data_IF_842463804240
#
_entry.id   IF_842463804240
#
_cell.length_a   1.000
_cell.length_b   1.000
_cell.length_c   1.000
_cell.angle_alpha   90.00
_cell.angle_beta   90.00
_cell.angle_gamma   90.00
#
_symmetry.space_group_name_H-M   'P 1'
#
loop_
_entity.id
_entity.type
_entity.pdbx_description
1 polymer ?
#
# COMPACT_ATOMS: atom_id res chain seq x y z
N UNK A 1 0.30 29.45 87.16
CA UNK A 1 0.01 28.38 87.84
C UNK A 1 -1.49 27.57 87.30
N UNK A 2 -1.63 26.61 86.82
CA UNK A 2 -0.83 25.56 86.84
C UNK A 2 -1.76 24.30 85.66
N UNK A 3 -1.86 23.66 84.77
CA UNK A 3 -2.23 22.91 83.83
C UNK A 3 -3.34 22.22 84.88
N UNK A 4 -4.02 21.27 83.96
CA UNK A 4 -4.85 20.19 84.26
C UNK A 4 -5.94 19.63 82.40
N UNK A 5 -4.95 19.03 81.91
CA UNK A 5 -5.46 18.09 80.74
C UNK A 5 -6.67 17.12 81.47
N UNK A 6 -7.79 16.90 80.47
CA UNK A 6 -9.05 15.59 80.77
C UNK A 6 -8.51 14.99 78.87
N UNK A 7 -8.18 13.86 79.37
CA UNK A 7 -8.13 12.75 78.38
C UNK A 7 -9.39 12.14 77.89
N UNK A 8 -10.25 12.01 77.08
CA UNK A 8 -11.74 11.24 76.98
C UNK A 8 -11.05 10.30 75.69
N UNK A 9 -11.20 9.11 76.27
CA UNK A 9 -10.82 7.55 75.49
C UNK A 9 -11.93 7.36 74.50
N UNK A 10 -12.01 7.24 73.68
CA UNK A 10 -13.05 6.86 72.36
C UNK A 10 -12.20 5.72 72.04
N UNK A 11 -13.17 4.65 72.14
CA UNK A 11 -12.56 3.83 71.70
C UNK A 11 -13.27 3.05 70.14
N UNK A 12 -12.87 3.10 69.28
CA UNK A 12 -13.40 2.63 68.03
C UNK A 12 -13.29 1.29 67.68
N UNK A 13 -13.96 0.16 67.19
CA UNK A 13 -13.83 -0.92 66.98
C UNK A 13 -13.10 -1.38 65.49
N UNK A 14 -12.60 -1.88 65.36
CA UNK A 14 -12.03 -2.43 64.29
C UNK A 14 -12.71 -3.69 63.65
N UNK A 15 -13.64 -3.29 62.88
CA UNK A 15 -14.58 -4.66 61.99
C UNK A 15 -13.17 -5.54 60.61
N UNK A 16 -12.44 -5.99 61.38
CA UNK A 16 -11.37 -6.97 60.04
C UNK A 16 -12.57 -7.89 59.54
N UNK A 17 -12.80 -7.09 58.30
CA UNK A 17 -13.27 -8.23 56.76
C UNK A 17 -12.59 -8.98 55.95
N UNK A 18 -12.27 -10.15 56.55
CA UNK A 18 -11.74 -10.84 55.94
C UNK A 18 -12.70 -11.36 54.68
N UNK A 19 -12.06 -10.89 53.58
CA UNK A 19 -12.63 -11.40 52.27
C UNK A 19 -11.56 -12.39 51.75
N UNK A 20 -12.18 -13.47 51.75
CA UNK A 20 -11.40 -14.53 50.74
C UNK A 20 -11.57 -14.10 49.34
N UNK A 21 -10.55 -13.99 49.04
CA UNK A 21 -10.46 -14.35 47.37
C UNK A 21 -10.27 -15.50 46.85
N UNK A 22 -11.33 -16.33 45.86
CA UNK A 22 -11.05 -17.20 45.20
C UNK A 22 -10.38 -16.81 44.12
N UNK A 23 -9.27 -18.30 43.48
CA UNK A 23 -8.34 -18.26 43.19
C UNK A 23 -9.35 -18.25 41.72
N UNK A 24 -9.11 -17.16 40.36
CA UNK A 24 -9.99 -16.96 39.29
C UNK A 24 -9.11 -18.27 38.40
N UNK A 25 -10.41 -18.54 37.50
CA UNK A 25 -9.49 -19.88 36.98
C UNK A 25 -8.28 -19.61 35.58
N UNK A 26 -7.67 -19.95 35.02
CA UNK A 26 -6.55 -19.55 34.23
C UNK A 26 -7.31 -19.25 32.67
N UNK A 27 -7.55 -18.26 32.19
CA UNK A 27 -7.94 -17.91 31.11
C UNK A 27 -6.80 -18.86 30.18
N UNK A 28 -7.44 -20.32 29.63
CA UNK A 28 -7.03 -20.83 28.34
C UNK A 28 -7.16 -19.61 27.50
N UNK A 29 -6.01 -18.91 26.31
CA UNK A 29 -6.24 -18.53 25.28
C UNK A 29 -6.63 -19.64 24.37
N UNK A 30 -8.12 -19.82 23.69
CA UNK A 30 -8.44 -20.44 22.80
C UNK A 30 -7.86 -19.83 21.90
N UNK A 31 -7.10 -20.81 21.22
CA UNK A 31 -6.73 -21.24 19.90
C UNK A 31 -7.93 -21.24 18.73
N UNK A 32 -7.72 -19.97 18.06
CA UNK A 32 -8.70 -19.62 17.05
C UNK A 32 -8.89 -21.00 16.00
N UNK A 33 -9.32 -21.82 15.80
CA UNK A 33 -9.78 -22.49 15.13
C UNK A 33 -8.89 -22.09 13.78
N UNK A 34 -8.36 -22.65 12.83
CA UNK A 34 -8.12 -22.10 11.38
C UNK A 34 -9.28 -21.62 10.37
N UNK A 35 -9.60 -20.42 10.51
CA UNK A 35 -10.97 -20.01 9.68
C UNK A 35 -11.32 -20.95 8.34
N UNK A 36 -12.47 -21.42 8.07
CA UNK A 36 -12.72 -22.35 7.08
C UNK A 36 -12.17 -21.37 5.80
N UNK A 37 -11.03 -22.59 4.59
CA UNK A 37 -10.59 -21.76 3.93
C UNK A 37 -11.91 -21.53 2.58
N UNK A 38 -12.25 -20.37 2.24
CA UNK A 38 -13.00 -19.47 1.58
C UNK A 38 -13.09 -20.96 0.12
N UNK A 39 -14.18 -21.06 -0.36
CA UNK A 39 -14.69 -21.78 -1.52
C UNK A 39 -14.17 -21.21 -2.70
N UNK A 40 -12.71 -21.59 -3.27
CA UNK A 40 -12.32 -21.12 -3.96
C UNK A 40 -13.08 -20.83 -5.83
N UNK A 41 -14.21 -21.10 -5.27
CA UNK A 41 -15.38 -21.07 -6.41
C UNK A 41 -15.74 -19.85 -6.62
N UNK A 42 -15.71 -19.08 -5.34
CA UNK A 42 -16.07 -17.52 -5.08
C UNK A 42 -15.54 -16.50 -5.90
N UNK A 43 -14.09 -16.71 -6.39
CA UNK A 43 -13.23 -15.91 -6.38
C UNK A 43 -12.97 -16.01 -8.32
N UNK A 44 -12.92 -14.89 -8.90
CA UNK A 44 -12.73 -14.69 -10.13
C UNK A 44 -11.33 -15.76 -10.63
N UNK A 45 -9.93 -15.04 -9.82
CA UNK A 45 -8.71 -15.32 -9.92
C UNK A 45 -8.24 -16.50 -8.97
N UNK A 46 -7.39 -17.18 -8.45
CA UNK A 46 -6.78 -17.67 -7.84
C UNK A 46 -5.04 -17.14 -7.61
N UNK A 47 -4.82 -17.62 -6.00
CA UNK A 47 -3.66 -16.98 -5.67
C UNK A 47 -2.66 -17.61 -6.37
N UNK A 48 -1.32 -16.11 -7.05
CA UNK A 48 -0.42 -17.09 -8.01
C UNK A 48 0.19 -17.87 -6.96
N UNK A 49 0.97 -17.83 -5.85
CA UNK A 49 1.35 -18.86 -4.81
C UNK A 49 0.75 -18.98 -3.62
N UNK A 50 1.11 -19.73 -2.60
CA UNK A 50 0.16 -20.22 -1.64
C UNK A 50 1.30 -20.54 -0.11
N UNK A 51 2.57 -20.15 -0.52
CA UNK A 51 3.71 -20.56 0.16
C UNK A 51 4.21 -19.41 1.02
N UNK A 52 3.82 -18.41 0.41
CA UNK A 52 3.62 -16.93 1.54
C UNK A 52 2.59 -15.89 1.38
N UNK A 53 2.32 -14.95 2.11
CA UNK A 53 1.74 -14.29 1.96
C UNK A 53 2.16 -12.72 1.08
N UNK A 54 1.44 -12.46 0.15
CA UNK A 54 2.01 -11.35 -0.77
C UNK A 54 0.62 -10.56 -0.79
N UNK A 55 1.05 -9.19 -1.30
CA UNK A 55 0.09 -8.06 -1.83
C UNK A 55 0.83 -6.97 -2.74
N UNK A 56 -0.36 -6.14 -2.71
CA UNK A 56 0.29 -4.96 -3.52
C UNK A 56 1.61 -5.04 -4.77
N UNK A 57 0.62 -5.56 -5.62
CA UNK A 57 1.58 -6.02 -6.88
C UNK A 57 2.19 -5.26 -7.72
N UNK A 58 3.20 -5.22 -7.69
CA UNK A 58 4.09 -3.80 -9.27
C UNK A 58 3.85 -4.86 -10.21
N UNK A 59 3.82 -5.42 -11.15
CA UNK A 59 4.16 -5.96 -12.44
C UNK A 59 4.68 -5.63 -13.59
N UNK A 60 5.89 -6.02 -14.10
CA UNK A 60 6.63 -5.60 -15.24
C UNK A 60 7.22 -6.57 -15.93
N UNK A 61 6.97 -6.40 -17.52
CA UNK A 61 8.11 -7.50 -18.76
C UNK A 61 9.41 -6.86 -18.88
N UNK A 62 10.01 -7.52 -18.72
CA UNK A 62 11.64 -7.60 -18.76
C UNK A 62 12.00 -8.98 -19.75
N UNK A 63 12.82 -8.62 -20.90
CA UNK A 63 13.18 -10.00 -21.14
C UNK A 63 12.31 -11.21 -21.56
N UNK A 64 10.99 -11.00 -21.88
CA UNK A 64 10.08 -11.55 -22.29
C UNK A 64 9.20 -12.53 -20.98
N UNK A 65 9.47 -12.42 -19.82
CA UNK A 65 9.24 -12.28 -18.83
C UNK A 65 8.40 -11.15 -18.23
N UNK A 66 7.23 -11.97 -17.02
CA UNK A 66 6.72 -11.32 -16.57
C UNK A 66 7.68 -11.38 -14.74
N UNK A 67 7.55 -10.08 -14.13
CA UNK A 67 7.96 -9.88 -12.84
C UNK A 67 7.31 -9.63 -11.87
N UNK A 68 6.97 -9.77 -10.82
CA UNK A 68 6.00 -9.01 -9.88
C UNK A 68 7.05 -9.05 -8.42
N UNK A 69 7.02 -7.45 -8.37
CA UNK A 69 7.48 -7.21 -7.06
C UNK A 69 6.25 -6.64 -6.03
N UNK A 70 6.13 -7.80 -5.00
CA UNK A 70 5.16 -7.68 -4.38
C UNK A 70 5.46 -7.20 -2.93
N UNK A 71 4.40 -6.40 -1.73
CA UNK A 71 4.84 -6.49 -0.34
C UNK A 71 4.69 -8.10 0.15
N UNK A 72 5.81 -8.47 1.08
CA UNK A 72 5.78 -10.02 1.57
C UNK A 72 4.92 -10.05 2.79
N UNK A 73 3.73 -10.02 2.90
CA UNK A 73 2.74 -10.16 4.48
C UNK A 73 3.63 -11.02 4.99
N UNK A 74 3.55 -10.69 6.62
CA UNK A 74 3.54 -11.76 7.90
C UNK A 74 2.86 -11.23 9.06
N UNK A 75 2.53 -12.38 9.25
CA UNK A 75 1.73 -12.70 10.81
C UNK A 75 2.55 -11.96 12.09
N UNK A 76 1.95 -10.43 12.32
CA UNK A 76 3.12 -10.19 13.27
C UNK A 76 1.93 -9.75 14.50
N UNK A 77 2.48 -9.56 15.63
CA UNK A 77 1.91 -9.64 16.95
C UNK A 77 0.87 -8.02 17.06
N UNK A 78 1.29 -7.37 16.25
CA UNK A 78 0.35 -5.70 16.55
C UNK A 78 -1.02 -5.83 15.85
N UNK A 79 -2.03 -5.78 17.14
CA UNK A 79 -2.88 -5.28 16.62
C UNK A 79 -3.46 -4.67 15.57
N UNK A 80 -4.93 -4.71 14.60
CA UNK A 80 -5.27 -4.07 13.38
C UNK A 80 -5.57 -2.58 14.39
N UNK A 81 -5.56 -1.83 13.46
CA UNK A 81 -6.03 -0.27 13.71
C UNK A 81 -6.15 0.41 12.29
N UNK A 82 -6.44 1.62 12.34
CA UNK A 82 -6.78 2.35 10.83
C UNK A 82 -5.88 3.02 10.39
N UNK A 83 -4.38 2.65 10.56
CA UNK A 83 -3.56 3.73 10.29
C UNK A 83 -2.47 2.24 9.90
N UNK A 84 -2.39 1.39 9.53
CA UNK A 84 -1.79 -0.09 9.31
C UNK A 84 -0.32 -0.36 10.18
N UNK A 85 -0.78 -0.12 11.81
CA UNK A 85 0.60 -0.50 12.35
C UNK A 85 0.62 -1.93 12.18
N UNK A 86 -0.48 -3.24 11.98
CA UNK A 86 -0.32 -4.58 11.52
C UNK A 86 -0.36 -4.71 10.11
N UNK A 87 0.63 -3.81 9.40
CA UNK A 87 1.34 -4.08 8.26
C UNK A 87 2.20 -4.15 8.36
N UNK A 88 3.43 -5.79 8.82
CA UNK A 88 5.06 -5.59 9.67
C UNK A 88 5.66 -6.12 8.93
N UNK A 89 5.27 -5.74 7.25
CA UNK A 89 6.19 -6.04 6.71
C UNK A 89 7.47 -5.90 6.55
N UNK A 90 8.83 -6.82 6.50
CA UNK A 90 10.17 -6.69 6.58
C UNK A 90 11.30 -6.64 5.73
N UNK A 91 10.55 -7.68 4.69
CA UNK A 91 11.63 -7.78 3.25
C UNK A 91 10.30 -7.76 2.04
N UNK A 92 11.50 -8.34 0.60
CA UNK A 92 10.43 -8.13 -0.43
C UNK A 92 11.34 -9.46 -1.59
N UNK A 93 10.19 -10.05 -1.79
CA UNK A 93 10.43 -11.51 -2.87
C UNK A 93 9.96 -11.05 -4.30
N UNK A 94 10.59 -11.26 -4.87
CA UNK A 94 10.01 -10.89 -6.56
C UNK A 94 9.58 -12.50 -7.32
N UNK A 95 8.40 -11.88 -7.66
CA UNK A 95 7.98 -13.38 -8.07
C UNK A 95 7.87 -12.89 -9.59
N UNK A 96 8.31 -14.39 -10.53
CA UNK A 96 8.42 -13.80 -12.23
C UNK A 96 7.18 -15.38 -12.66
N UNK A 97 7.32 -15.12 -14.05
CA UNK A 97 6.51 -16.16 -14.63
C UNK A 97 6.51 -15.73 -16.42
N UNK A 98 6.62 -17.00 -17.45
CA UNK A 98 6.43 -16.61 -18.96
C UNK A 98 5.37 -15.89 -19.52
N UNK A 99 4.10 -16.23 -18.56
CA UNK A 99 2.82 -15.99 -19.26
C UNK A 99 2.37 -15.76 -18.07
N UNK A 100 0.84 -14.98 -17.94
CA UNK A 100 -0.13 -15.48 -16.72
C UNK A 100 -0.28 -16.70 -17.37
N UNK A 101 -1.19 -17.94 -15.83
CA UNK A 101 -1.54 -18.75 -15.85
C UNK A 101 -0.43 -19.63 -16.31
N UNK A 102 0.93 -19.36 -16.39
CA UNK A 102 2.59 -20.42 -16.57
C UNK A 102 2.58 -20.38 -15.16
N UNK A 103 3.59 -21.33 -14.47
CA UNK A 103 4.21 -21.69 -13.38
C UNK A 103 4.83 -19.99 -12.81
N UNK A 104 4.56 -20.39 -11.72
CA UNK A 104 5.00 -18.66 -11.03
C UNK A 104 6.64 -19.74 -9.99
N UNK A 105 7.51 -18.72 -10.24
CA UNK A 105 8.61 -18.76 -9.67
C UNK A 105 9.01 -17.68 -8.46
N UNK A 106 8.94 -18.57 -6.97
CA UNK A 106 9.54 -17.18 -6.19
C UNK A 106 10.52 -16.85 -5.69
N UNK A 107 11.44 -16.37 -5.80
CA UNK A 107 12.74 -15.97 -5.38
C UNK A 107 13.50 -15.66 -4.47
N UNK A 108 14.55 -15.80 -3.91
CA UNK A 108 14.91 -15.70 -2.56
C UNK A 108 14.83 -14.21 -2.02
N UNK A 109 14.65 -13.79 -1.14
CA UNK A 109 14.72 -12.32 -0.64
C UNK A 109 15.67 -11.63 -1.46
N UNK A 110 14.74 -10.61 -1.86
CA UNK A 110 15.30 -9.72 -2.84
C UNK A 110 16.20 -8.09 -2.12
N UNK A 111 15.41 -7.97 -0.98
CA UNK A 111 15.90 -6.84 -0.09
C UNK A 111 15.13 -7.07 1.69
N UNK A 112 16.41 -6.64 2.45
CA UNK A 112 15.33 -7.05 3.61
C UNK A 112 15.50 -5.51 4.50
N UNK A 113 14.52 -5.21 5.43
CA UNK A 113 14.73 -4.01 6.30
C UNK A 113 16.11 -3.72 7.34
N UNK A 114 16.70 -5.08 7.57
CA UNK A 114 17.89 -5.14 8.32
C UNK A 114 19.55 -4.79 7.73
N UNK A 115 19.00 -4.58 6.11
CA UNK A 115 19.87 -4.14 5.03
C UNK A 115 19.78 -2.50 4.72
N UNK A 116 19.05 -1.81 4.85
CA UNK A 116 18.41 -0.46 4.68
C UNK A 116 18.87 0.85 5.78
N UNK A 117 19.87 1.33 5.81
CA UNK A 117 20.54 1.89 7.12
C UNK A 117 19.54 2.87 7.95
N UNK A 118 18.30 3.71 6.62
CA UNK A 118 18.14 4.82 7.48
C UNK A 118 16.45 4.31 7.68
N UNK A 119 15.65 3.39 7.41
CA UNK A 119 14.34 2.70 7.43
C UNK A 119 14.51 1.65 9.40
N UNK A 120 13.30 1.63 9.66
CA UNK A 120 13.08 1.29 10.88
C UNK A 120 12.47 -0.51 10.74
N UNK A 121 11.38 0.09 9.44
CA UNK A 121 10.13 -0.99 10.20
C UNK A 121 9.41 -0.61 8.41
N UNK A 122 7.97 -1.71 8.62
CA UNK A 122 7.31 -1.52 7.56
C UNK A 122 7.37 -1.50 5.83
N UNK A 123 7.78 -2.33 5.39
CA UNK A 123 8.51 -2.32 4.12
C UNK A 123 7.00 -2.63 3.27
N UNK A 124 6.78 -1.53 2.45
CA UNK A 124 5.02 -1.67 1.80
C UNK A 124 5.13 -1.49 0.85
N UNK A 125 4.31 -1.44 0.46
CA UNK A 125 4.17 -1.79 -1.48
C UNK A 125 5.63 -0.99 -2.25
N UNK A 126 6.02 -1.88 -2.97
CA UNK A 126 7.46 -1.36 -3.90
C UNK A 126 6.81 -1.39 -5.06
N UNK A 127 7.67 -0.93 -5.63
CA UNK A 127 7.75 -0.65 -7.43
C UNK A 127 9.10 -1.25 -8.18
N UNK A 128 8.90 -1.38 -9.35
CA UNK A 128 10.58 -1.23 -10.07
C UNK A 128 10.62 -0.95 -11.29
N UNK A 129 11.89 -0.52 -11.46
CA UNK A 129 12.24 -0.07 -13.42
C UNK A 129 13.43 -0.69 -13.23
N UNK A 130 13.61 -0.76 -15.17
CA UNK A 130 14.75 -0.78 -15.49
C UNK A 130 15.55 0.50 -16.23
N UNK A 131 16.60 0.53 -16.38
CA UNK A 131 17.56 1.82 -17.25
C UNK A 131 18.90 0.80 -17.34
N UNK A 132 18.83 0.74 -18.64
CA UNK A 132 20.30 0.36 -18.93
C UNK A 132 20.00 -1.27 -18.32
N UNK A 133 21.14 -1.89 -17.95
CA UNK A 133 21.18 -3.15 -17.30
C UNK A 133 21.04 -3.36 -15.72
N UNK A 134 20.65 -1.97 -15.08
CA UNK A 134 20.47 -1.90 -13.60
C UNK A 134 18.98 -1.88 -13.62
N UNK A 135 18.37 -2.37 -12.90
CA UNK A 135 17.12 -2.71 -12.17
C UNK A 135 17.25 -1.56 -10.69
N UNK A 136 16.25 -1.38 -10.70
CA UNK A 136 16.14 -0.26 -9.42
C UNK A 136 14.65 -0.86 -8.52
N UNK A 137 14.57 -1.15 -7.37
CA UNK A 137 13.72 -1.64 -6.24
C UNK A 137 13.13 -0.31 -5.82
N UNK A 138 12.47 0.77 -5.79
CA UNK A 138 11.54 1.56 -4.93
C UNK A 138 10.58 1.04 -4.16
N UNK A 139 10.83 1.31 -2.84
CA UNK A 139 10.04 1.14 -1.36
C UNK A 139 9.90 2.00 -0.69
N UNK A 140 8.88 2.17 0.19
CA UNK A 140 8.30 2.49 1.16
C UNK A 140 8.52 2.02 2.54
N UNK A 141 9.25 2.69 3.20
CA UNK A 141 9.44 2.20 4.40
C UNK A 141 9.82 3.02 5.51
N UNK A 142 9.34 2.98 7.09
CA UNK A 142 9.18 4.28 8.17
C UNK A 142 10.39 4.49 8.65
N UNK A 143 10.86 5.72 8.60
CA UNK A 143 12.60 5.76 9.06
C UNK A 143 12.44 6.08 11.10
N UNK A 144 13.51 6.19 11.50
CA UNK A 144 13.41 6.21 13.17
C UNK A 144 12.91 6.90 13.69
N UNK A 145 12.12 8.20 12.76
CA UNK A 145 11.05 9.01 13.44
C UNK A 145 10.15 8.83 13.69
N UNK A 146 9.17 7.53 12.48
CA UNK A 146 8.38 6.82 12.28
C UNK A 146 7.25 7.90 11.16
N UNK A 147 8.28 8.23 9.72
CA UNK A 147 7.30 8.98 8.73
C UNK A 147 8.11 8.27 7.69
N UNK A 148 7.07 8.27 6.71
CA UNK A 148 7.75 7.10 6.04
C UNK A 148 8.06 8.18 4.71
N UNK A 149 9.29 6.79 4.43
CA UNK A 149 9.80 7.89 3.21
C UNK A 149 10.13 6.73 2.04
N UNK A 150 10.00 7.11 0.87
CA UNK A 150 10.63 6.17 -0.28
C UNK A 150 12.18 5.87 -0.36
N UNK A 151 12.99 4.98 -0.51
CA UNK A 151 14.25 4.37 -0.87
C UNK A 151 14.15 3.87 -1.95
N UNK A 152 15.44 3.38 -2.66
CA UNK A 152 15.68 2.72 -3.99
C UNK A 152 17.13 1.90 -3.67
N UNK A 153 16.67 0.95 -4.37
CA UNK A 153 17.86 -0.42 -4.18
C UNK A 153 17.93 -0.56 -5.77
N UNK A 154 19.03 -1.00 -6.10
CA UNK A 154 19.79 -1.45 -6.96
C UNK A 154 20.33 -2.79 -7.50
N UNK A 155 19.97 -3.77 -8.80
CA UNK A 155 20.84 -4.44 -8.91
C UNK A 155 21.29 -5.02 -10.61
N UNK A 156 21.76 -5.67 -10.75
CA UNK A 156 21.93 -6.15 -12.31
C UNK A 156 21.22 -7.33 -12.72
N UNK A 157 20.17 -8.25 -11.61
CA UNK A 157 19.57 -8.81 -11.97
C UNK A 157 17.50 -8.41 -11.50
N UNK A 158 16.79 -8.72 -12.06
CA UNK A 158 15.14 -8.18 -12.24
C UNK A 158 15.06 -8.68 -10.33
N UNK A 159 15.49 -10.03 -10.27
CA UNK A 159 14.80 -10.48 -8.68
C UNK A 159 15.99 -10.64 -7.61
N UNK A 160 17.23 -9.63 -7.87
CA UNK A 160 17.81 -8.96 -6.58
C UNK A 160 19.09 -10.26 -6.61
N UNK A 161 19.69 -9.77 -5.45
CA UNK A 161 19.06 -9.35 -4.38
C UNK A 161 19.59 -7.49 -4.59
N UNK A 162 18.88 -6.43 -4.21
CA UNK A 162 19.38 -5.59 -4.50
C UNK A 162 20.15 -4.60 -3.28
N UNK A 163 20.80 -3.62 -3.99
CA UNK A 163 21.51 -2.82 -2.90
C UNK A 163 20.96 -1.88 -2.63
N UNK A 164 20.33 -1.49 -1.11
CA UNK A 164 19.75 -0.21 -1.13
C UNK A 164 20.51 1.23 -1.17
N UNK A 165 20.57 2.33 -1.37
CA UNK A 165 20.90 3.40 -0.56
C UNK A 165 21.27 3.83 0.36
N UNK A 166 21.95 4.65 0.95
CA UNK A 166 21.88 4.52 2.64
C UNK A 166 20.87 5.98 3.19
N UNK A 167 20.79 6.42 2.18
CA UNK A 167 19.64 7.70 2.55
C UNK A 167 18.51 7.40 1.85
N UNK A 168 17.09 7.71 2.25
CA UNK A 168 15.68 7.51 1.16
C UNK A 168 16.06 8.79 0.00
N UNK A 169 15.22 8.91 -0.70
CA UNK A 169 15.41 9.97 -1.93
C UNK A 169 14.88 11.23 -1.61
N UNK A 170 15.86 11.78 -2.09
CA UNK A 170 15.87 13.34 -1.08
C UNK A 170 14.30 14.40 -1.77
N UNK A 171 13.32 14.42 -0.91
CA UNK A 171 12.08 15.10 -0.63
C UNK A 171 10.64 14.00 -1.21
N UNK A 172 11.43 13.01 -0.90
CA UNK A 172 10.30 11.92 -0.41
C UNK A 172 9.85 11.75 0.60
N UNK A 173 8.39 11.37 0.54
CA UNK A 173 7.31 11.09 2.06
C UNK A 173 6.31 10.29 1.62
N UNK A 174 5.26 9.78 2.50
CA UNK A 174 4.35 8.97 1.82
C UNK A 174 4.76 7.48 1.89
N UNK A 175 4.02 6.95 0.87
CA UNK A 175 3.93 5.57 0.40
C UNK A 175 4.03 5.35 -0.96
N UNK A 176 3.73 4.27 -1.36
CA UNK A 176 3.13 3.33 -3.02
C UNK A 176 4.25 4.19 -3.84
N UNK A 177 5.22 3.86 -4.02
CA UNK A 177 6.30 4.59 -5.37
C UNK A 177 5.48 3.71 -6.49
N UNK A 178 4.92 4.34 -7.95
CA UNK A 178 5.12 3.80 -8.46
C UNK A 178 5.85 4.27 -10.28
N UNK A 179 6.84 3.66 -10.36
CA UNK A 179 7.88 4.72 -11.58
C UNK A 179 7.44 3.93 -12.55
N UNK A 180 6.92 5.09 -13.82
CA UNK A 180 6.67 4.88 -14.88
C UNK A 180 7.33 5.47 -16.02
N UNK A 181 8.32 4.43 -16.95
CA UNK A 181 8.95 5.14 -17.66
C UNK A 181 8.07 4.97 -19.25
N UNK A 182 8.24 6.58 -19.59
CA UNK A 182 7.71 6.58 -21.02
C UNK A 182 8.37 6.67 -21.93
N UNK A 183 7.42 6.97 -23.34
CA UNK A 183 7.69 6.30 -24.80
C UNK A 183 8.93 7.30 -25.15
N UNK A 184 9.01 8.22 -24.60
CA UNK A 184 10.27 9.93 -24.51
C UNK A 184 12.16 8.90 -23.91
N UNK A 185 11.51 8.31 -23.09
CA UNK A 185 12.68 7.26 -21.93
C UNK A 185 12.59 8.39 -20.76
N UNK A 186 11.79 9.18 -20.41
CA UNK A 186 11.77 10.11 -19.53
C UNK A 186 10.97 8.94 -18.29
N UNK A 187 11.65 9.06 -16.64
CA UNK A 187 11.10 8.25 -15.75
C UNK A 187 10.14 9.12 -14.85
N UNK A 188 9.07 8.74 -14.11
CA UNK A 188 8.56 9.49 -13.13
C UNK A 188 7.58 8.77 -12.08
N UNK A 189 8.18 8.81 -11.08
CA UNK A 189 7.59 8.40 -10.04
C UNK A 189 6.11 9.15 -9.66
N UNK A 190 5.22 8.17 -9.22
CA UNK A 190 4.14 8.86 -8.82
C UNK A 190 4.04 7.91 -7.02
N UNK A 191 3.54 8.83 -6.42
CA UNK A 191 3.74 8.22 -4.94
C UNK A 191 2.72 8.99 -3.75
N UNK A 192 1.87 8.08 -2.80
CA UNK A 192 1.09 8.51 -1.85
C UNK A 192 0.62 7.93 -1.58
N UNK A 193 -0.59 7.83 -0.11
CA UNK A 193 -1.08 7.29 0.56
C UNK A 193 -1.86 8.59 1.70
N UNK A 194 -2.74 8.46 1.59
CA UNK A 194 -3.21 9.26 2.94
C UNK A 194 -3.69 8.37 4.51
N UNK A 195 -4.21 8.53 5.68
CA UNK A 195 -4.42 7.84 6.21
C UNK A 195 -3.10 7.36 6.89
N UNK A 196 -2.92 6.29 6.97
CA UNK A 196 -1.61 5.30 7.48
C UNK A 196 -0.35 5.64 6.69
N UNK A 197 -0.68 5.74 5.57
CA UNK A 197 0.77 6.54 5.01
C UNK A 197 0.74 7.94 4.78
N UNK A 198 0.17 8.42 6.16
CA UNK A 198 1.10 10.33 5.80
C UNK A 198 1.18 11.47 5.26
N UNK A 199 0.45 10.95 3.55
CA UNK A 199 0.27 11.85 2.50
C UNK A 199 -0.23 13.33 3.69
N UNK A 200 -1.06 13.41 4.19
CA UNK A 200 -1.77 14.43 5.07
C UNK A 200 -1.10 15.13 5.96
N UNK A 201 -0.01 14.52 6.45
CA UNK A 201 0.72 15.07 7.41
C UNK A 201 2.20 16.04 6.81
N UNK A 202 2.35 15.90 5.49
CA UNK A 202 3.43 16.36 4.83
C UNK A 202 2.87 17.49 3.55
N UNK A 203 1.75 18.21 4.13
CA UNK A 203 1.10 19.26 2.77
C UNK A 203 1.82 20.31 2.84
N UNK A 204 3.08 20.77 3.71
CA UNK A 204 3.68 22.05 3.86
C UNK A 204 5.33 21.60 3.73
N UNK A 205 5.55 20.29 2.82
CA UNK A 205 6.67 19.67 2.63
C UNK A 205 7.40 19.47 4.08
N UNK A 206 6.97 19.54 4.94
CA UNK A 206 7.61 19.40 6.42
C UNK A 206 6.53 17.66 6.81
N UNK A 207 6.99 16.89 7.24
CA UNK A 207 6.33 15.75 7.91
C UNK A 207 6.08 16.65 9.84
N UNK A 208 4.87 16.56 9.61
CA UNK A 208 4.11 16.78 11.09
C UNK A 208 3.69 15.60 11.84
N UNK A 209 4.68 15.04 13.01
CA UNK A 209 4.08 13.79 13.51
C UNK A 209 2.45 13.79 14.11
N UNK A 210 2.36 15.19 14.83
CA UNK A 210 0.64 15.19 15.28
C UNK A 210 -0.12 15.46 14.35
N UNK A 211 -0.08 15.63 12.95
CA UNK A 211 -0.86 15.94 12.13
C UNK A 211 -2.29 15.13 11.80
N UNK A 212 -3.07 15.52 10.65
CA UNK A 212 -4.21 14.63 10.55
C UNK A 212 -4.16 12.86 10.60
N UNK A 213 -4.93 12.54 11.16
CA UNK A 213 -4.90 10.50 10.52
C UNK A 213 -5.57 10.21 9.70
N UNK A 214 -6.43 11.16 8.84
CA UNK A 214 -6.80 10.66 7.65
C UNK A 214 -6.80 11.15 6.50
N UNK A 215 -7.35 12.73 6.63
CA UNK A 215 -6.88 13.82 5.55
C UNK A 215 -6.95 14.75 5.86
N UNK A 216 -7.43 15.85 4.83
CA UNK A 216 -7.40 17.52 5.13
C UNK A 216 -8.80 18.06 6.43
N UNK A 217 -9.45 16.89 6.59
CA UNK A 217 -10.69 17.16 7.24
C UNK A 217 -11.49 18.41 7.01
N UNK A 218 -12.08 18.10 5.35
CA UNK A 218 -12.37 19.70 4.55
C UNK A 218 -12.58 19.05 3.34
N UNK A 219 -14.02 18.26 3.94
CA UNK A 219 -14.80 17.33 2.74
C UNK A 219 -15.23 18.27 1.35
N UNK A 220 -15.43 20.08 1.73
CA UNK A 220 -16.05 20.62 0.89
C UNK A 220 -15.11 21.31 0.07
N UNK A 221 -13.91 21.12 -0.18
CA UNK A 221 -12.68 21.41 -0.12
C UNK A 221 -11.91 19.90 -1.70
N UNK A 222 -11.02 20.70 -2.48
CA UNK A 222 -10.71 19.45 -3.04
C UNK A 222 -9.83 18.71 -2.28
N UNK A 223 -10.21 17.04 -2.66
CA UNK A 223 -8.85 15.99 -2.28
C UNK A 223 -7.47 16.50 -2.17
N UNK A 224 -6.96 15.63 -0.95
CA UNK A 224 -5.72 15.57 -0.77
C UNK A 224 -5.09 14.68 -2.35
N UNK A 225 -4.20 15.39 -3.11
CA UNK A 225 -3.50 14.90 -4.45
C UNK A 225 -2.44 13.99 -4.23
N UNK A 226 -2.27 12.27 -5.24
CA UNK A 226 -1.60 12.20 -5.26
C UNK A 226 0.26 12.85 -5.59
N UNK A 227 1.13 12.61 -5.65
CA UNK A 227 2.24 13.31 -6.22
C UNK A 227 3.11 12.44 -7.12
N UNK A 228 3.72 13.28 -8.07
CA UNK A 228 4.61 12.88 -8.76
C UNK A 228 5.75 13.86 -9.20
N UNK A 229 6.91 12.90 -9.69
CA UNK A 229 8.22 13.97 -10.00
C UNK A 229 9.04 12.96 -11.16
N UNK A 230 9.34 13.72 -12.08
CA UNK A 230 10.34 12.96 -12.99
C UNK A 230 11.55 12.95 -11.87
N UNK A 231 11.87 11.17 -12.37
CA UNK A 231 13.73 10.80 -11.83
C UNK A 231 14.39 11.80 -12.91
N UNK A 232 15.69 11.72 -12.15
CA UNK A 232 16.94 12.04 -12.88
C UNK A 232 17.74 11.03 -13.71
N UNK A 233 18.19 11.72 -14.11
CA UNK A 233 19.47 10.43 -15.30
C UNK A 233 20.01 9.28 -14.31
N UNK A 234 20.29 9.66 -12.99
CA UNK A 234 20.39 8.13 -12.02
C UNK A 234 18.83 7.22 -11.92
N UNK A 235 18.26 7.40 -11.74
CA UNK A 235 17.26 7.18 -11.26
C UNK A 235 16.78 6.81 -9.77
N UNK A 236 18.06 7.28 -9.39
CA UNK A 236 17.65 7.37 -7.92
C UNK A 236 17.67 8.79 -6.68
N UNK A 237 17.60 9.85 -7.66
CA UNK A 237 16.90 10.83 -6.87
C UNK A 237 16.03 11.70 -8.16
N UNK A 238 14.85 12.31 -7.46
CA UNK A 238 13.82 13.43 -8.03
C UNK A 238 15.10 14.59 -8.84
N UNK A 239 14.41 14.79 -10.11
CA UNK A 239 15.21 15.69 -11.12
C UNK A 239 14.08 17.15 -10.66
N UNK A 240 13.51 17.04 -9.90
CA UNK A 240 12.36 18.27 -9.83
C UNK A 240 11.59 17.94 -7.92
N UNK A 241 11.18 19.09 -7.86
CA UNK A 241 9.88 18.45 -6.69
C UNK A 241 8.90 18.02 -6.80
N UNK A 242 8.03 17.02 -6.16
CA UNK A 242 7.04 16.99 -5.90
C UNK A 242 5.86 17.45 -6.14
N UNK A 243 5.20 17.29 -7.39
CA UNK A 243 3.69 17.98 -7.39
C UNK A 243 2.53 17.49 -7.35
N UNK A 244 2.00 18.12 -7.30
CA UNK A 244 0.28 17.18 -7.46
C UNK A 244 -0.50 16.57 -8.96
N UNK A 245 -0.87 15.31 -8.73
CA UNK A 245 -1.35 14.74 -9.80
C UNK A 245 -2.94 15.04 -9.80
N UNK A 246 -3.49 16.26 -10.72
CA UNK A 246 -4.71 16.53 -10.56
C UNK A 246 -5.42 16.01 -10.80
N UNK A 247 -6.79 15.29 -10.03
CA UNK A 247 -7.86 14.41 -10.77
C UNK A 247 -8.87 15.29 -10.54
N UNK A 248 -9.96 15.18 -11.75
CA UNK A 248 -10.58 16.50 -11.77
C UNK A 248 -12.15 15.04 -12.21
N UNK A 249 -13.04 15.93 -11.75
CA UNK A 249 -14.54 15.10 -12.23
C UNK A 249 -14.77 15.29 -13.89
N UNK A 250 -16.02 14.72 -14.47
CA UNK A 250 -15.93 14.69 -15.92
C UNK A 250 -16.63 16.39 -16.13
N UNK A 251 -16.76 16.86 -15.13
CA UNK A 251 -17.05 18.74 -15.55
C UNK A 251 -15.72 19.55 -15.69
N UNK A 252 -14.48 18.87 -15.13
CA UNK A 252 -13.36 19.65 -15.00
C UNK A 252 -13.34 20.14 -13.72
N UNK A 253 -13.68 19.87 -12.51
CA UNK A 253 -13.66 20.43 -11.61
C UNK A 253 -13.22 19.33 -10.58
N UNK A 254 -11.82 19.93 -9.46
CA UNK A 254 -10.93 18.93 -8.59
C UNK A 254 -12.12 17.92 -7.81
N UNK A 255 -11.99 16.69 -7.27
CA UNK A 255 -12.53 15.99 -7.05
C UNK A 255 -12.36 16.38 -5.68
N UNK A 256 -13.50 16.52 -4.43
CA UNK A 256 -13.61 16.95 -3.47
C UNK A 256 -13.36 15.62 -2.68
N UNK A 257 -12.90 16.87 -0.93
CA UNK A 257 -12.38 15.09 -0.02
C UNK A 257 -13.28 14.06 0.74
N UNK A 258 -14.66 14.90 0.75
CA UNK A 258 -15.93 13.96 1.25
C UNK A 258 -16.22 12.96 -0.10
N UNK A 259 -15.47 13.33 -1.58
CA UNK A 259 -16.03 12.37 -1.93
C UNK A 259 -15.31 10.74 -2.35
N UNK A 260 -15.67 9.94 -1.47
CA UNK A 260 -14.83 8.82 -1.04
C UNK A 260 -14.64 8.03 -2.11
N UNK A 261 -15.69 7.95 -2.78
CA UNK A 261 -15.87 7.02 -4.17
C UNK A 261 -14.97 7.12 -4.96
N UNK A 262 -14.65 8.43 -5.19
CA UNK A 262 -13.62 8.74 -6.52
C UNK A 262 -12.19 9.57 -6.37
N UNK A 263 -12.38 10.15 -4.59
CA UNK A 263 -11.01 10.52 -4.22
C UNK A 263 -10.08 9.89 -4.32
N UNK A 264 -8.64 10.18 -4.35
CA UNK A 264 -7.54 9.69 -4.19
C UNK A 264 -6.97 9.17 -2.69
N UNK A 265 -6.79 7.92 -2.63
CA UNK A 265 -6.86 6.92 -1.58
C UNK A 265 -5.15 6.86 -1.04
N UNK A 266 -4.82 5.95 -1.74
CA UNK A 266 -2.93 4.94 -2.25
C UNK A 266 -3.23 4.47 -3.26
N UNK A 267 -1.99 3.46 -4.00
CA UNK A 267 -1.82 2.65 -4.72
C UNK A 267 -1.83 3.19 -5.87
N UNK A 268 -1.33 4.30 -6.26
CA UNK A 268 -1.12 4.97 -7.63
C UNK A 268 -0.19 3.81 -8.73
N UNK A 269 -0.85 3.97 -10.06
CA UNK A 269 -0.44 3.51 -10.71
C UNK A 269 -0.49 3.97 -12.09
N UNK A 270 0.52 3.74 -13.03
CA UNK A 270 0.39 4.59 -14.49
C UNK A 270 0.66 3.88 -15.82
N UNK A 271 -0.11 3.65 -16.59
CA UNK A 271 0.38 3.04 -17.78
C UNK A 271 -0.09 3.78 -19.20
N UNK A 272 0.05 3.63 -20.11
CA UNK A 272 -0.45 4.38 -21.56
C UNK A 272 -0.87 3.26 -22.33
N UNK A 273 -2.37 3.85 -23.04
CA UNK A 273 -3.29 2.75 -23.64
C UNK A 273 -3.39 4.20 -25.02
N UNK A 274 -3.06 3.25 -26.24
CA UNK A 274 -3.33 4.39 -27.48
C UNK A 274 -3.48 6.20 -27.15
N UNK A 275 -1.90 6.15 -26.66
CA UNK A 275 -1.53 7.46 -26.40
C UNK A 275 -1.64 8.51 -25.32
N UNK A 276 -2.42 7.63 -24.28
CA UNK A 276 -2.89 8.48 -23.39
C UNK A 276 -2.64 7.79 -22.34
N UNK A 277 -2.47 8.71 -20.99
CA UNK A 277 -2.12 8.25 -19.49
C UNK A 277 -3.20 7.79 -18.82
N UNK A 278 -3.05 7.11 -18.45
CA UNK A 278 -4.09 6.13 -17.29
C UNK A 278 -3.85 6.03 -15.63
N UNK A 279 -4.18 7.14 -14.96
CA UNK A 279 -3.23 7.45 -13.56
C UNK A 279 -4.82 6.09 -12.95
N UNK A 280 -4.29 5.28 -12.22
CA UNK A 280 -5.57 4.83 -11.65
C UNK A 280 -4.82 4.39 -10.28
N UNK A 281 -5.64 4.24 -9.29
CA UNK A 281 -5.53 4.57 -7.57
C UNK A 281 -6.34 3.59 -6.85
N UNK A 282 -6.67 3.12 -5.70
CA UNK A 282 -7.35 2.85 -4.28
C UNK A 282 -8.24 3.81 -4.00
N UNK A 283 -8.95 3.91 -3.63
CA UNK A 283 -10.02 4.76 -2.91
C UNK A 283 -10.10 4.34 -1.40
N UNK A 284 -9.58 3.16 -1.24
CA UNK A 284 -9.19 3.16 0.36
C UNK A 284 -10.47 2.26 1.16
N UNK A 285 -11.31 3.27 2.07
CA UNK A 285 -12.67 3.32 2.80
C UNK A 285 -13.84 2.65 1.74
N UNK A 286 -13.46 3.15 0.49
CA UNK A 286 -14.87 2.43 -0.53
C UNK A 286 -13.92 1.61 -0.81
N UNK A 287 -12.97 0.96 -1.10
CA UNK A 287 -12.64 -0.42 -1.66
C UNK A 287 -12.62 -0.49 -3.14
N UNK A 288 -13.01 0.26 -4.30
CA UNK A 288 -12.13 0.34 -5.15
C UNK A 288 -11.26 0.55 -5.87
N UNK A 289 -10.60 0.16 -6.80
CA UNK A 289 -9.24 0.65 -7.74
C UNK A 289 -10.13 1.69 -9.06
N UNK A 290 -9.81 2.89 -8.90
CA UNK A 290 -10.50 4.07 -9.58
C UNK A 290 -9.52 4.28 -10.99
N UNK A 291 -9.87 4.90 -12.14
CA UNK A 291 -9.26 5.17 -13.15
C UNK A 291 -9.23 6.60 -13.59
N UNK A 292 -8.58 7.49 -13.81
CA UNK A 292 -8.85 8.53 -14.50
C UNK A 292 -7.84 8.75 -15.56
N UNK A 293 -7.76 9.51 -17.04
CA UNK A 293 -7.55 9.20 -18.17
C UNK A 293 -7.12 11.06 -18.39
N UNK A 294 -5.80 10.70 -18.49
CA UNK A 294 -5.08 12.19 -19.12
C UNK A 294 -4.20 12.69 -20.83
N UNK A 295 -3.38 13.46 -20.68
CA UNK A 295 -2.38 13.40 -22.50
C UNK A 295 -1.02 13.75 -21.68
N UNK A 296 -0.81 14.02 -20.30
CA UNK A 296 0.64 13.87 -19.96
C UNK A 296 0.75 13.17 -19.03
N UNK A 297 2.18 13.01 -18.19
CA UNK A 297 2.42 12.46 -17.14
C UNK A 297 2.18 12.94 -16.25
N UNK A 298 2.41 14.45 -16.46
CA UNK A 298 2.08 15.72 -14.82
C UNK A 298 0.09 15.40 -15.11
N UNK A 299 -0.90 14.98 -16.13
CA UNK A 299 -1.99 15.39 -15.65
C UNK A 299 -2.42 16.75 -16.10
N UNK A 300 -3.52 17.10 -16.27
CA UNK A 300 -4.57 16.71 -15.04
C UNK A 300 -5.34 15.22 -15.25
N UNK A 301 -5.81 14.83 -14.75
CA UNK A 301 -6.64 13.09 -14.96
C UNK A 301 -7.97 13.68 -15.03
N UNK A 302 -8.85 13.45 -15.93
CA UNK A 302 -10.22 13.46 -15.89
C UNK A 302 -10.71 11.90 -15.25
N UNK A 303 -11.31 11.90 -14.16
CA UNK A 303 -11.75 10.75 -13.57
C UNK A 303 -12.81 9.84 -14.51
N UNK A 304 -12.40 8.69 -14.98
CA UNK A 304 -13.39 8.39 -15.91
C UNK A 304 -14.02 6.78 -15.31
N UNK A 305 -13.96 5.63 -14.22
CA UNK A 305 -14.60 5.08 -13.60
C UNK A 305 -13.82 4.07 -12.77
N UNK A 306 -14.25 2.63 -12.83
CA UNK A 306 -13.78 1.59 -11.89
C UNK A 306 -12.98 0.94 -12.92
N UNK A 307 -12.02 0.37 -12.37
CA UNK A 307 -11.25 -0.80 -13.18
C UNK A 307 -11.75 -2.07 -12.39
N UNK A 308 -11.54 -1.98 -10.85
CA UNK A 308 -11.65 -3.23 -9.28
C UNK A 308 -13.09 -2.98 -9.03
N UNK A 309 -13.86 -3.61 -8.37
CA UNK A 309 -14.85 -3.72 -7.62
C UNK A 309 -14.10 -3.86 -6.62
N UNK A 310 -14.87 -4.27 -5.21
CA UNK A 310 -14.09 -4.43 -3.60
C UNK A 310 -14.05 -5.78 -3.96
N UNK A 311 -12.39 -6.32 -3.26
CA UNK A 311 -12.46 -7.49 -3.05
C UNK A 311 -12.91 -7.85 -1.71
N UNK A 312 -12.27 -9.53 -1.26
CA UNK A 312 -11.99 -9.93 -0.04
C UNK A 312 -11.06 -9.44 1.03
N UNK A 313 -11.00 -8.48 1.80
CA UNK A 313 -10.09 -8.00 2.91
C UNK A 313 -10.99 -6.80 2.73
N UNK A 314 -9.84 -5.57 3.65
CA UNK A 314 -10.05 -4.08 3.23
C UNK A 314 -9.07 -3.54 2.52
N UNK A 315 -7.90 -3.76 2.09
CA UNK A 315 -7.27 -2.91 1.15
C UNK A 315 -7.39 -3.35 -0.15
N UNK A 316 -7.18 -3.05 -0.99
CA UNK A 316 -7.12 -3.10 -2.17
C UNK A 316 -6.02 -1.73 -3.22
N UNK A 317 -4.93 -3.14 -3.59
CA UNK A 317 -3.77 -2.78 -4.54
C UNK A 317 -3.75 -2.90 -5.92
N UNK A 318 -3.36 -3.27 -6.96
CA UNK A 318 -3.12 -3.49 -8.13
C UNK A 318 -1.69 -2.65 -9.28
N UNK A 319 -1.38 -3.37 -10.17
CA UNK A 319 -0.75 -2.76 -11.12
C UNK A 319 -1.57 -2.99 -12.02
N UNK A 320 -0.93 -2.51 -13.62
CA UNK A 320 -1.55 -3.01 -14.92
C UNK A 320 -0.19 -3.23 -15.80
N UNK A 321 -0.35 -3.94 -16.62
CA UNK A 321 0.83 -4.61 -17.61
C UNK A 321 0.05 -5.37 -18.90
N UNK A 322 1.21 -5.16 -19.95
CA UNK A 322 1.09 -5.58 -20.84
C UNK A 322 1.87 -6.53 -21.35
N UNK A 323 1.66 -8.11 -21.46
CA UNK A 323 2.16 -9.01 -21.53
C UNK A 323 1.32 -10.01 -22.58
N UNK A 324 2.09 -10.61 -23.42
CA UNK A 324 2.01 -11.50 -24.50
C UNK A 324 0.56 -11.23 -25.17
N UNK A 325 0.53 -10.01 -25.55
CA UNK A 325 -0.58 -9.43 -26.42
C UNK A 325 -1.85 -8.90 -25.66
N UNK A 326 -2.26 -9.59 -24.70
CA UNK A 326 -2.67 -9.08 -23.55
C UNK A 326 -2.57 -7.86 -22.50
N UNK A 327 -3.77 -7.27 -21.96
CA UNK A 327 -4.00 -6.27 -20.71
C UNK A 327 -3.71 -7.18 -19.67
N UNK A 328 -3.22 -6.87 -18.58
CA UNK A 328 -3.17 -7.56 -17.34
C UNK A 328 -3.10 -7.00 -16.21
N UNK A 329 -4.24 -6.75 -15.36
CA UNK A 329 -4.33 -6.29 -14.10
C UNK A 329 -3.89 -7.19 -12.68
N UNK A 330 -2.82 -7.01 -12.33
CA UNK A 330 -2.62 -7.38 -11.12
C UNK A 330 -2.94 -6.64 -9.79
N UNK A 331 -3.69 -7.97 -8.85
CA UNK A 331 -4.25 -7.08 -7.66
C UNK A 331 -4.28 -8.26 -5.98
N UNK A 332 -4.67 -7.97 -5.33
CA UNK A 332 -4.65 -8.93 -4.14
C UNK A 332 -6.00 -8.98 -3.42
N UNK A 333 -6.40 -10.30 -2.76
CA UNK A 333 -7.36 -10.04 -1.68
C UNK A 333 -6.44 -11.29 -0.39
N UNK A 334 -8.07 -11.53 0.44
CA UNK A 334 -7.79 -12.35 1.57
C UNK A 334 -8.13 -13.82 1.21
N UNK A 335 -8.49 -14.08 0.19
CA UNK A 335 -8.99 -15.86 -0.01
C UNK A 335 -7.66 -16.44 0.62
N UNK A 336 -7.09 -16.48 0.60
CA UNK A 336 -5.87 -17.70 1.79
C UNK A 336 -5.97 -17.90 3.22
N UNK A 337 -6.08 -16.48 3.93
CA UNK A 337 -6.51 -16.04 4.82
C UNK A 337 -7.96 -16.00 5.47
N UNK A 338 -8.72 -15.16 5.42
CA UNK A 338 -9.60 -14.54 5.27
C UNK A 338 -9.04 -12.93 6.57
N UNK A 339 -8.11 -12.67 7.00
CA UNK A 339 -7.35 -11.36 6.78
C UNK A 339 -6.62 -10.37 6.64
N UNK A 340 -7.29 -9.23 6.52
CA UNK A 340 -6.51 -8.06 6.19
C UNK A 340 -5.30 -8.14 5.93
N UNK A 341 -4.40 -8.11 6.65
CA UNK A 341 -2.75 -8.36 6.89
C UNK A 341 -2.00 -9.45 5.96
N UNK A 342 -2.96 -10.50 6.11
CA UNK A 342 -2.23 -11.71 5.52
C UNK A 342 -2.71 -11.51 4.39
N UNK A 343 -2.34 -11.52 2.96
CA UNK A 343 -2.93 -11.30 1.44
C UNK A 343 -2.32 -12.13 0.88
N UNK A 344 -2.85 -12.45 -0.80
CA UNK A 344 -2.67 -12.88 -1.86
C UNK A 344 -2.73 -12.37 -2.95
N UNK A 345 -1.50 -12.29 -4.15
CA UNK A 345 -1.65 -11.59 -5.45
C UNK A 345 -2.35 -12.94 -6.83
N UNK A 346 -2.98 -11.91 -6.91
CA UNK A 346 -3.82 -12.42 -7.98
C UNK A 346 -3.95 -11.62 -9.02
N UNK A 347 -4.00 -12.10 -10.51
CA UNK A 347 -4.03 -11.49 -11.41
C UNK A 347 -5.77 -12.46 -12.50
N UNK A 348 -5.76 -11.14 -13.52
CA UNK A 348 -7.31 -11.19 -14.43
C UNK A 348 -6.73 -10.73 -16.06
N UNK A 349 -7.26 -10.77 -17.04
CA UNK A 349 -7.62 -10.15 -17.93
C UNK A 349 -8.40 -8.61 -18.37
N UNK A 350 -7.13 -7.79 -18.06
CA UNK A 350 -8.12 -6.51 -18.39
C UNK A 350 -8.77 -6.12 -19.65
N UNK A 351 -10.05 -5.87 -19.74
CA UNK A 351 -10.37 -4.84 -21.53
C UNK A 351 -10.80 -3.64 -21.60
N UNK A 352 -10.14 -3.61 -22.75
CA UNK A 352 -10.55 -1.98 -22.77
C UNK A 352 -11.97 -1.75 -24.33
N UNK A 353 -12.81 -1.24 -23.89
CA UNK A 353 -13.52 -0.56 -24.69
C UNK A 353 -12.98 0.04 -25.79
N UNK A 354 -13.65 0.15 -27.04
CA UNK A 354 -13.02 0.80 -28.25
C UNK A 354 -12.98 2.32 -27.73
N UNK A 355 -13.62 3.03 -26.89
CA UNK A 355 -13.19 4.11 -26.46
C UNK A 355 -11.88 4.62 -25.75
N UNK A 356 -11.39 3.82 -25.35
CA UNK A 356 -10.65 3.18 -24.20
C UNK A 356 -10.64 3.48 -23.20
N UNK A 357 -12.44 3.88 -22.49
CA UNK A 357 -12.66 3.28 -21.36
C UNK A 357 -12.21 1.78 -20.84
N UNK A 358 -12.53 1.45 -19.40
CA UNK A 358 -11.84 0.01 -18.87
C UNK A 358 -13.47 -0.89 -19.07
N UNK A 359 -13.30 -1.93 -18.91
CA UNK A 359 -14.28 -2.98 -18.72
C UNK A 359 -14.31 -3.22 -16.59
N UNK A 360 -15.42 -2.85 -16.02
CA UNK A 360 -14.87 -3.13 -15.00
C UNK A 360 -15.17 -4.62 -14.53
N UNK A 361 -14.40 -4.65 -13.18
CA UNK A 361 -13.97 -5.95 -13.23
C UNK A 361 -14.48 -6.26 -11.70
N UNK A 362 -15.47 -7.65 -11.68
CA UNK A 362 -16.03 -7.75 -10.43
C UNK A 362 -15.04 -9.10 -10.07
N UNK A 363 -14.22 -8.77 -8.85
CA UNK A 363 -13.40 -9.91 -8.35
C UNK A 363 -13.70 -11.38 -7.80
N UNK A 364 -15.39 -11.15 -7.73
CA UNK A 364 -16.21 -12.02 -6.97
C UNK A 364 -16.79 -12.72 -8.56
N UNK A 365 -16.95 -13.79 -8.28
CA UNK A 365 -18.05 -14.86 -9.28
C UNK A 365 -19.50 -14.73 -8.42
N UNK A 366 -20.41 -14.02 -9.53
CA UNK A 366 -22.08 -14.57 -8.26
C UNK A 366 -22.41 -15.50 -8.59
N UNK A 367 -22.70 -16.15 -7.34
CA UNK A 367 -23.40 -17.76 -7.25
C UNK A 367 -24.26 -17.74 -7.95
#
# INVERSE_FOLDING_TARGET
MTRMTWAATMSAAMLASCTTTAPTPPVTASAAAPAARSDPARYLSQPLVSEIYTADPSAHVWNGKIYVYPSHDIDGPTPEDDLGAHFEMRDYRVMSMDRVGGPVTLHPVALDVTQVPWAASQMWAPDAAKKGDTYYLYFPAKDRQGAFRIGVATSKSPTGPFVPNPQPIKGSFSIDPAVFTDDDGRSYMYFGGIWGGQLQRNTTGTYDPNGSKTDLMADDKPALMPKVAALDGSMTEFAEAPRDVVILDPQGKPLLGGDHDRRFFEASWMHKYNGKYYFSYSTGDTHYINYAIGTSPYGPFTYTGRILDPVEGWTTHHSIVKANGKWWLFYADTQLSGQTRLRNVKVTELTYNPDGTIVTIDPMRRR
#
